data_IF_989990214988
#
_entry.id   IF_989990214988
#
_cell.length_a   1.000
_cell.length_b   1.000
_cell.length_c   1.000
_cell.angle_alpha   90.00
_cell.angle_beta   90.00
_cell.angle_gamma   90.00
#
_symmetry.space_group_name_H-M   'P 1'
#
loop_
_entity.id
_entity.type
_entity.pdbx_description
1 polymer ?
#
# COMPACT_ATOMS: atom_id res chain seq x y z
N UNK A 1 -40.61 7.41 -23.72
CA UNK A 1 -40.56 6.28 -24.34
C UNK A 1 -39.55 5.36 -23.81
N UNK A 2 -40.37 4.77 -22.81
CA UNK A 2 -41.12 3.51 -22.55
C UNK A 2 -40.38 2.23 -23.32
N UNK A 3 -39.42 1.75 -22.72
CA UNK A 3 -39.58 -0.02 -22.90
C UNK A 3 -38.85 -0.60 -21.68
N UNK A 4 -39.16 -1.77 -20.81
CA UNK A 4 -40.79 -2.67 -20.94
C UNK A 4 -40.70 -3.62 -20.01
N UNK A 5 -41.63 -4.05 -19.49
CA UNK A 5 -41.91 -4.55 -18.05
C UNK A 5 -42.04 -6.32 -18.73
N UNK A 6 -41.33 -6.56 -17.67
CA UNK A 6 -41.09 -8.06 -18.12
C UNK A 6 -41.04 -9.07 -16.41
N UNK A 7 -42.43 -9.14 -16.67
CA UNK A 7 -42.65 -10.37 -15.38
C UNK A 7 -42.70 -12.13 -15.62
N UNK A 8 -41.98 -12.48 -15.27
CA UNK A 8 -41.49 -13.70 -14.65
C UNK A 8 -41.81 -13.87 -13.26
N UNK A 9 -42.69 -14.77 -13.02
CA UNK A 9 -43.25 -15.85 -12.34
C UNK A 9 -42.46 -16.84 -11.39
N UNK A 10 -41.68 -17.23 -11.11
CA UNK A 10 -40.98 -18.13 -10.36
C UNK A 10 -41.31 -18.46 -9.08
N UNK A 11 -42.75 -19.16 -8.51
CA UNK A 11 -42.43 -19.47 -7.28
C UNK A 11 -42.24 -20.94 -7.45
N UNK A 12 -40.64 -20.66 -6.84
CA UNK A 12 -40.16 -22.10 -6.36
C UNK A 12 -40.24 -21.63 -4.59
N UNK A 13 -40.43 -23.29 -4.09
CA UNK A 13 -40.86 -23.69 -2.59
C UNK A 13 -39.40 -23.44 -1.93
N UNK A 14 -39.95 -22.64 -0.64
CA UNK A 14 -39.39 -22.80 0.43
C UNK A 14 -38.77 -24.49 1.14
N UNK A 15 -37.57 -25.03 1.46
CA UNK A 15 -37.36 -25.53 2.38
C UNK A 15 -35.96 -24.72 3.19
N UNK A 16 -36.84 -24.32 4.52
CA UNK A 16 -35.91 -23.73 5.61
C UNK A 16 -35.53 -25.26 6.26
N UNK A 17 -34.12 -25.34 6.53
CA UNK A 17 -33.89 -26.41 7.29
C UNK A 17 -32.80 -25.84 7.97
N UNK A 18 -32.70 -25.19 9.25
CA UNK A 18 -31.54 -23.97 9.85
C UNK A 18 -30.40 -25.32 10.37
N UNK A 19 -29.23 -24.74 10.05
CA UNK A 19 -28.20 -25.04 11.36
C UNK A 19 -27.24 -24.20 10.51
N UNK A 20 -26.88 -23.64 11.55
CA UNK A 20 -25.25 -22.82 12.34
C UNK A 20 -24.15 -22.73 11.38
N UNK A 21 -24.11 -21.48 10.49
CA UNK A 21 -22.16 -21.19 10.52
C UNK A 21 -21.75 -20.80 8.86
N UNK A 22 -20.87 -19.46 9.25
CA UNK A 22 -20.27 -19.31 8.65
C UNK A 22 -20.23 -19.32 6.80
N UNK A 23 -20.61 -17.67 6.50
CA UNK A 23 -20.05 -17.10 5.58
C UNK A 23 -18.65 -16.84 5.18
N UNK A 24 -18.02 -18.21 4.85
CA UNK A 24 -16.39 -17.81 4.59
C UNK A 24 -16.29 -17.52 3.23
N UNK A 25 -16.43 -16.38 2.87
CA UNK A 25 -15.54 -16.03 1.35
C UNK A 25 -14.58 -16.40 1.16
N UNK A 26 -14.58 -16.73 -0.35
CA UNK A 26 -13.11 -18.36 -0.29
C UNK A 26 -11.97 -17.94 0.31
N UNK A 27 -10.94 -18.29 1.36
CA UNK A 27 -9.82 -18.34 1.76
C UNK A 27 -8.83 -18.73 0.41
N UNK A 28 -8.50 -18.51 -0.54
CA UNK A 28 -7.55 -18.67 -1.06
C UNK A 28 -6.50 -19.65 -0.41
N UNK A 29 -6.24 -20.72 -0.50
CA UNK A 29 -5.46 -21.61 0.90
C UNK A 29 -3.71 -20.54 0.06
N UNK A 30 -3.38 -20.85 2.15
CA UNK A 30 -2.03 -20.14 2.09
C UNK A 30 -1.04 -20.52 1.27
N UNK A 31 -0.64 -21.69 0.64
CA UNK A 31 0.16 -21.41 -0.69
C UNK A 31 0.18 -20.48 -1.70
N UNK A 32 -1.28 -19.95 -2.01
CA UNK A 32 -1.12 -19.22 -2.91
C UNK A 32 -0.94 -17.91 -2.76
N UNK A 33 -1.37 -17.60 -1.30
CA UNK A 33 -0.82 -16.23 -0.55
C UNK A 33 0.45 -15.79 -1.03
N UNK A 34 1.71 -16.45 -0.66
CA UNK A 34 3.03 -17.21 -0.69
C UNK A 34 4.13 -17.06 -2.03
N UNK A 35 2.93 -17.22 -3.00
CA UNK A 35 3.59 -17.37 -4.39
C UNK A 35 2.84 -16.35 -4.80
N UNK A 36 1.81 -15.19 -4.73
CA UNK A 36 1.42 -14.19 -4.89
C UNK A 36 2.16 -12.75 -4.32
N UNK A 37 2.84 -13.43 -3.14
CA UNK A 37 3.82 -12.23 -3.02
C UNK A 37 5.07 -12.51 -3.15
N UNK A 38 4.89 -13.00 -4.63
CA UNK A 38 5.60 -12.26 -5.78
C UNK A 38 6.92 -10.69 -4.98
N UNK A 39 8.38 -10.62 -5.20
CA UNK A 39 8.58 -9.46 -5.00
C UNK A 39 8.22 -8.29 -5.27
N UNK A 40 7.38 -7.82 -4.57
CA UNK A 40 6.80 -6.30 -5.11
C UNK A 40 7.41 -5.56 -6.08
N UNK A 41 7.76 -5.22 -7.14
CA UNK A 41 8.32 -4.87 -8.40
C UNK A 41 8.88 -3.02 -7.60
N UNK A 42 9.93 -2.85 -8.43
CA UNK A 42 9.90 -1.40 -8.08
C UNK A 42 8.52 -0.14 -8.52
N UNK A 43 8.19 -0.31 -9.59
CA UNK A 43 6.81 0.22 -10.20
C UNK A 43 6.28 -0.23 -9.94
N UNK A 44 5.68 -0.99 -9.24
CA UNK A 44 4.37 -1.37 -7.84
C UNK A 44 4.76 -0.49 -7.02
N UNK A 45 5.87 -0.50 -6.08
CA UNK A 45 6.07 0.03 -5.08
C UNK A 45 5.99 1.51 -5.22
N UNK A 46 6.51 1.48 -6.25
CA UNK A 46 6.19 3.53 -6.65
C UNK A 46 4.96 4.06 -6.94
N UNK A 47 4.52 2.99 -7.65
CA UNK A 47 2.77 3.33 -7.60
C UNK A 47 1.81 3.45 -6.81
N UNK A 48 2.37 2.35 -5.85
CA UNK A 48 1.29 2.47 -4.55
C UNK A 48 1.91 3.80 -3.78
N UNK A 49 3.26 4.05 -3.90
CA UNK A 49 3.48 5.44 -3.15
C UNK A 49 3.23 6.68 -3.37
N UNK A 50 3.05 6.86 -4.60
CA UNK A 50 2.22 7.82 -5.58
C UNK A 50 0.97 7.84 -4.96
N UNK A 51 0.23 6.92 -5.14
CA UNK A 51 -1.19 7.24 -4.82
C UNK A 51 -2.04 7.48 -3.51
N UNK A 52 -1.00 6.78 -2.70
CA UNK A 52 -1.13 6.96 -1.40
C UNK A 52 -0.60 8.51 -1.31
N UNK A 53 0.21 9.03 -1.57
CA UNK A 53 0.55 10.63 -1.41
C UNK A 53 -0.22 11.44 -2.21
N UNK A 54 -0.52 11.09 -3.47
CA UNK A 54 -1.69 11.53 -3.83
C UNK A 54 -3.27 11.74 -3.14
N UNK A 55 -3.58 10.37 -2.63
CA UNK A 55 -4.88 10.54 -1.70
C UNK A 55 -4.60 11.93 -0.38
N UNK A 56 -3.70 11.47 0.16
CA UNK A 56 -3.28 12.24 1.49
C UNK A 56 -3.17 13.81 1.11
N UNK A 57 -2.29 14.23 0.06
CA UNK A 57 -1.84 15.19 0.13
C UNK A 57 -2.54 16.18 -0.83
N UNK A 58 -3.43 16.08 -1.21
CA UNK A 58 -4.17 16.07 -2.76
C UNK A 58 -3.37 16.67 -3.76
N UNK A 59 -2.18 15.65 -4.18
CA UNK A 59 -1.26 16.28 -5.49
C UNK A 59 -1.96 16.70 -6.81
N UNK A 60 -1.54 17.85 -7.33
CA UNK A 60 -1.72 18.06 -8.47
C UNK A 60 -1.23 17.25 -9.66
N UNK A 61 -1.79 17.32 -11.17
CA UNK A 61 -1.10 16.09 -11.73
C UNK A 61 0.07 15.87 -12.46
N UNK A 62 0.97 17.47 -11.96
CA UNK A 62 2.38 17.45 -12.33
C UNK A 62 2.85 17.41 -11.67
N UNK A 63 2.67 17.41 -9.84
CA UNK A 63 3.04 17.02 -8.91
C UNK A 63 3.12 15.67 -8.40
N UNK A 64 1.71 14.93 -8.76
CA UNK A 64 1.96 13.09 -9.16
C UNK A 64 2.68 12.76 -10.18
N UNK A 65 3.09 13.86 -11.59
CA UNK A 65 3.91 12.67 -12.60
C UNK A 65 5.41 13.18 -11.49
N UNK A 66 5.85 14.00 -11.33
CA UNK A 66 7.19 14.04 -10.47
C UNK A 66 7.35 13.20 -9.41
N UNK A 67 6.02 12.78 -8.21
CA UNK A 67 6.89 12.34 -7.10
C UNK A 67 6.51 10.86 -7.96
N UNK A 68 5.81 10.48 -9.35
CA UNK A 68 5.55 9.07 -9.65
C UNK A 68 7.58 8.82 -9.79
N UNK A 69 7.82 9.66 -10.85
CA UNK A 69 9.44 9.59 -10.98
C UNK A 69 10.26 9.47 -10.10
N UNK A 70 10.50 10.04 -9.28
CA UNK A 70 11.11 10.35 -7.86
C UNK A 70 10.50 8.79 -7.10
N UNK A 71 9.36 8.63 -6.47
CA UNK A 71 9.40 7.45 -5.61
C UNK A 71 9.98 6.05 -6.91
N UNK A 72 9.95 6.57 -8.10
CA UNK A 72 10.37 5.02 -8.96
C UNK A 72 12.20 5.35 -8.94
N UNK A 73 12.72 6.23 -9.17
CA UNK A 73 14.55 6.21 -8.96
C UNK A 73 14.75 5.76 -7.58
N UNK A 74 13.64 5.91 -6.45
CA UNK A 74 14.24 5.18 -5.31
C UNK A 74 14.05 3.80 -5.10
N UNK A 75 12.70 3.09 -5.28
CA UNK A 75 12.36 2.01 -5.61
C UNK A 75 13.24 1.21 -6.35
N UNK A 76 13.89 1.36 -7.24
CA UNK A 76 15.05 1.00 -8.01
C UNK A 76 16.42 0.48 -7.33
N UNK A 77 16.66 1.86 -6.68
CA UNK A 77 17.95 2.07 -6.06
C UNK A 77 17.69 0.90 -4.56
N UNK A 78 16.40 0.82 -4.01
CA UNK A 78 16.65 0.14 -3.15
C UNK A 78 16.42 -1.26 -3.64
N UNK A 79 15.62 -1.68 -4.26
CA UNK A 79 15.78 -3.03 -4.62
C UNK A 79 16.89 -3.59 -5.57
N UNK A 80 18.08 -2.97 -5.99
CA UNK A 80 19.45 -3.05 -5.96
C UNK A 80 20.09 -3.60 -4.98
N UNK A 81 19.77 -2.59 -3.45
CA UNK A 81 20.72 -3.38 -2.03
C UNK A 81 20.08 -4.11 -1.46
N UNK A 82 18.36 -4.49 -1.95
CA UNK A 82 17.68 -5.84 -1.24
C UNK A 82 17.96 -6.84 -1.84
N UNK A 83 18.48 -6.86 -3.12
CA UNK A 83 18.57 -8.11 -3.61
C UNK A 83 18.92 -9.58 -3.03
N UNK A 84 20.40 -8.79 -2.92
CA UNK A 84 21.15 -9.83 -1.78
C UNK A 84 20.18 -10.14 -0.46
N UNK A 85 19.78 -11.32 -0.38
CA UNK A 85 19.09 -11.35 1.66
C UNK A 85 19.71 -10.99 2.28
N UNK A 86 21.25 -10.76 2.29
CA UNK A 86 22.02 -10.47 3.46
C UNK A 86 21.45 -9.33 4.55
N UNK A 87 21.76 -9.65 5.75
CA UNK A 87 21.73 -8.00 6.30
C UNK A 87 22.90 -7.26 7.10
N UNK A 88 23.26 -6.58 6.37
CA UNK A 88 24.95 -5.55 7.07
C UNK A 88 23.98 -4.30 7.70
N UNK A 89 24.70 -3.50 8.36
CA UNK A 89 24.67 -2.46 9.22
C UNK A 89 25.21 -1.22 8.16
N UNK A 90 25.32 -1.72 7.05
CA UNK A 90 26.00 -0.90 5.83
C UNK A 90 25.52 -0.70 5.35
N UNK A 91 24.57 -1.83 4.72
CA UNK A 91 23.01 -1.58 4.06
C UNK A 91 22.35 -1.11 4.71
N UNK A 92 21.81 -1.02 5.99
CA UNK A 92 21.32 -0.47 6.94
C UNK A 92 20.98 0.96 6.71
N UNK A 93 22.35 1.29 6.58
CA UNK A 93 22.75 2.85 6.96
C UNK A 93 22.60 3.43 5.23
N UNK A 94 22.82 2.74 4.28
CA UNK A 94 22.62 3.45 2.88
C UNK A 94 20.77 3.17 2.04
N UNK A 95 20.25 1.86 3.02
CA UNK A 95 18.62 2.36 2.97
C UNK A 95 18.00 3.96 3.46
N UNK A 96 18.84 4.00 4.90
CA UNK A 96 18.53 5.18 5.77
C UNK A 96 18.71 6.19 5.01
N UNK A 97 19.92 6.34 3.84
CA UNK A 97 20.57 7.46 3.23
C UNK A 97 19.61 7.84 1.83
N UNK A 98 19.34 6.27 1.26
CA UNK A 98 17.82 6.62 0.53
C UNK A 98 16.73 7.45 0.90
N UNK A 99 16.43 6.74 2.30
CA UNK A 99 14.78 7.99 2.72
C UNK A 99 15.32 8.79 2.75
N UNK A 100 16.74 9.39 3.47
CA UNK A 100 16.44 11.09 3.36
C UNK A 100 17.01 11.56 2.06
N UNK A 101 17.59 11.07 1.50
CA UNK A 101 17.83 11.73 -0.12
C UNK A 101 16.12 11.62 -0.92
N UNK A 102 15.33 11.03 -1.03
CA UNK A 102 14.20 11.01 -1.15
C UNK A 102 13.19 11.97 -0.99
N UNK A 103 13.28 11.94 0.71
CA UNK A 103 12.42 13.13 1.60
C UNK A 103 12.63 14.32 0.51
N UNK A 104 13.68 14.93 0.61
CA UNK A 104 14.64 15.55 0.30
C UNK A 104 14.49 16.29 -1.09
N UNK A 105 13.59 15.31 -2.01
CA UNK A 105 13.46 15.40 -3.58
C UNK A 105 11.97 15.84 -2.94
N UNK A 106 11.74 14.98 -2.24
CA UNK A 106 9.56 14.84 -2.33
C UNK A 106 9.27 16.66 -1.93
N UNK A 107 10.28 16.81 -0.85
CA UNK A 107 9.84 18.60 0.00
C UNK A 107 10.07 19.35 -1.36
N UNK A 108 10.85 19.11 -2.04
CA UNK A 108 10.53 20.42 -3.60
C UNK A 108 9.57 20.67 -4.13
N UNK A 109 8.61 18.79 -4.33
CA UNK A 109 7.94 19.24 -5.12
C UNK A 109 6.45 19.88 -4.41
N UNK A 110 6.23 19.54 -2.74
CA UNK A 110 5.15 20.12 -2.23
C UNK A 110 5.11 21.29 -2.00
N UNK A 111 4.16 21.73 -1.63
CA UNK A 111 3.62 23.01 -1.14
C UNK A 111 4.25 22.76 0.67
N UNK A 112 4.18 24.05 1.18
CA UNK A 112 4.34 24.19 2.46
C UNK A 112 3.13 23.27 3.45
N UNK A 113 2.05 23.56 2.90
CA UNK A 113 0.98 22.86 3.94
C UNK A 113 0.86 21.21 3.39
N UNK A 114 1.29 21.19 2.40
CA UNK A 114 1.31 19.51 2.10
C UNK A 114 2.66 18.83 2.27
N UNK A 115 3.84 19.79 2.20
CA UNK A 115 4.84 19.03 3.64
C UNK A 115 4.70 18.69 4.67
N UNK A 116 3.61 20.11 5.25
CA UNK A 116 3.43 19.36 6.95
C UNK A 116 2.22 18.41 7.01
N UNK A 117 1.61 18.64 5.93
CA UNK A 117 0.50 17.01 6.11
C UNK A 117 1.48 15.60 6.10
N UNK A 118 2.71 15.47 4.96
CA UNK A 118 3.63 14.54 5.10
C UNK A 118 4.26 14.46 5.87
N UNK A 119 4.73 15.36 6.71
CA UNK A 119 5.23 14.81 7.81
C UNK A 119 4.56 14.53 8.94
N UNK A 120 3.04 14.90 8.95
CA UNK A 120 2.43 14.34 10.32
C UNK A 120 2.12 12.64 9.71
N UNK A 121 1.77 12.45 8.12
CA UNK A 121 1.59 11.01 7.82
C UNK A 121 2.82 10.50 8.37
N UNK A 122 3.89 10.68 8.17
CA UNK A 122 5.15 9.93 8.85
C UNK A 122 5.27 9.83 10.23
N UNK A 123 5.18 10.56 10.90
CA UNK A 123 5.32 10.66 12.46
C UNK A 123 3.69 9.74 12.57
N UNK A 124 2.98 9.77 12.10
CA UNK A 124 1.98 8.89 12.67
C UNK A 124 2.00 7.18 12.55
N UNK A 125 2.68 7.30 10.38
CA UNK A 125 3.16 5.67 10.44
C UNK A 125 4.42 5.35 11.31
N UNK A 126 5.67 6.06 11.55
CA UNK A 126 5.88 5.81 12.87
C UNK A 126 5.77 5.40 14.08
N UNK A 127 4.67 5.91 14.85
CA UNK A 127 4.31 5.41 15.98
C UNK A 127 3.60 4.24 15.93
N UNK A 128 2.89 4.07 14.69
CA UNK A 128 2.14 2.78 14.74
C UNK A 128 2.89 1.66 14.46
N UNK A 129 3.79 1.33 14.22
CA UNK A 129 4.97 1.22 13.69
C UNK A 129 5.69 0.56 15.07
N UNK A 130 6.08 1.56 16.00
CA UNK A 130 6.65 1.63 17.08
C UNK A 130 5.71 0.65 17.89
N UNK A 131 4.15 0.76 17.96
CA UNK A 131 3.10 -0.04 18.76
C UNK A 131 3.15 -1.31 18.24
N UNK A 132 3.28 -1.55 17.20
CA UNK A 132 3.01 -2.40 16.66
C UNK A 132 4.21 -3.85 16.87
N UNK A 133 5.38 -3.31 17.80
CA UNK A 133 6.63 -3.95 17.63
C UNK A 133 6.67 -4.17 19.06
N UNK A 134 5.68 -2.99 19.91
CA UNK A 134 5.71 -3.36 21.47
C UNK A 134 5.41 -4.67 22.01
N UNK A 135 3.27 -4.69 21.31
CA UNK A 135 2.64 -5.43 20.75
C UNK A 135 3.29 -6.93 21.15
N UNK A 136 3.95 -7.21 19.89
CA UNK A 136 4.95 -8.54 19.31
C UNK A 136 6.26 -9.06 20.51
N UNK A 137 6.28 -7.70 21.43
CA UNK A 137 7.50 -8.24 21.94
C UNK A 137 6.82 -9.04 23.79
N UNK A 138 5.57 -8.76 24.18
CA UNK A 138 4.76 -9.14 25.02
C UNK A 138 4.28 -10.04 24.80
N UNK A 139 4.01 -10.55 24.09
CA UNK A 139 3.07 -11.65 23.36
C UNK A 139 4.41 -13.01 23.36
#
# INVERSE_FOLDING_TARGET
MKNTLMLTLCLSVFTVAGASAQTTSPEKPIKQRWEQRAAVTPEERAERQTRRLTKHLALTPDQQYTVASINLKYAKQVQTLVRDRERSPERRKQLGDLRRNKESELKQVFSVEQYKQYVALREENRARKQHARGRRGNS
#
